data_IF_829108805845
#
_entry.id   IF_829108805845
#
_cell.length_a   1.000
_cell.length_b   1.000
_cell.length_c   1.000
_cell.angle_alpha   90.00
_cell.angle_beta   90.00
_cell.angle_gamma   90.00
#
_symmetry.space_group_name_H-M   'P 1'
#
loop_
_entity.id
_entity.type
_entity.pdbx_description
1 polymer ?
#
# COMPACT_ATOMS: atom_id res chain seq x y z
N UNK A 1 6.77 -13.19 26.01
CA UNK A 1 6.83 -11.91 25.43
C UNK A 1 6.60 -11.29 24.18
N UNK A 2 7.05 -12.10 23.44
CA UNK A 2 6.76 -12.31 21.65
C UNK A 2 5.23 -11.18 21.46
N UNK A 3 4.35 -12.54 21.37
CA UNK A 3 3.25 -12.63 21.74
C UNK A 3 2.89 -11.05 21.85
N UNK A 4 2.97 -10.95 23.09
CA UNK A 4 2.29 -9.29 23.85
C UNK A 4 2.95 -7.94 22.69
N UNK A 5 4.33 -8.23 21.81
CA UNK A 5 4.39 -7.17 21.29
C UNK A 5 3.82 -7.02 20.23
N UNK A 6 3.78 -8.36 19.33
CA UNK A 6 2.99 -8.30 18.30
C UNK A 6 1.29 -7.89 18.25
N UNK A 7 0.73 -8.16 19.58
CA UNK A 7 -0.49 -7.56 19.93
C UNK A 7 -0.39 -6.17 19.72
N UNK A 8 0.40 -5.76 20.55
CA UNK A 8 0.52 -4.51 20.71
C UNK A 8 0.70 -3.71 18.98
N UNK A 9 1.75 -4.30 18.28
CA UNK A 9 2.11 -3.61 17.03
C UNK A 9 0.83 -3.74 16.02
N UNK A 10 -0.33 -4.80 16.29
CA UNK A 10 -1.32 -5.19 15.47
C UNK A 10 -2.19 -4.16 15.89
N UNK A 11 -2.34 -3.58 17.43
CA UNK A 11 -3.17 -3.21 17.97
C UNK A 11 -3.15 -1.20 17.38
N UNK A 12 -1.95 -1.03 17.48
CA UNK A 12 -1.33 0.71 17.00
C UNK A 12 -1.34 0.45 15.15
N UNK A 13 -1.40 -0.34 14.49
CA UNK A 13 -1.58 -0.06 12.84
C UNK A 13 -2.90 0.22 12.63
N UNK A 14 -3.59 0.20 13.16
CA UNK A 14 -5.16 1.03 11.88
C UNK A 14 -5.67 -0.17 11.24
N UNK A 15 -5.18 -1.75 11.07
CA UNK A 15 -5.69 -2.41 10.68
C UNK A 15 -6.71 -3.04 11.26
N UNK A 16 -7.82 -3.20 10.57
CA UNK A 16 -9.09 -3.27 11.06
C UNK A 16 -8.92 -5.30 11.26
N UNK A 17 -9.92 -5.80 12.24
CA UNK A 17 -9.92 -7.05 12.66
C UNK A 17 -10.21 -8.28 11.40
N UNK A 18 -10.86 -7.73 10.25
CA UNK A 18 -10.74 -8.59 8.50
C UNK A 18 -9.47 -8.62 8.74
N UNK A 19 -8.86 -7.54 8.12
CA UNK A 19 -7.47 -7.64 7.48
C UNK A 19 -6.42 -7.80 8.10
N UNK A 20 -6.52 -8.29 9.37
CA UNK A 20 -5.42 -9.09 10.70
C UNK A 20 -5.44 -10.57 10.21
N UNK A 21 -6.66 -11.10 9.67
CA UNK A 21 -7.21 -12.45 9.17
C UNK A 21 -5.94 -12.34 7.88
N UNK A 22 -5.81 -11.61 6.65
CA UNK A 22 -5.57 -11.94 5.71
C UNK A 22 -4.17 -12.09 5.45
N UNK A 23 -3.46 -13.35 4.89
CA UNK A 23 -1.97 -13.80 4.73
C UNK A 23 -1.95 -14.11 3.65
N UNK A 24 -0.24 -14.59 3.37
CA UNK A 24 -0.11 -15.13 1.87
C UNK A 24 -0.80 -16.57 1.89
N UNK A 25 -1.11 -17.17 2.86
CA UNK A 25 -1.59 -18.63 2.66
C UNK A 25 -3.41 -18.16 2.16
N UNK A 26 -3.78 -17.64 2.60
CA UNK A 26 -5.13 -17.20 2.49
C UNK A 26 -5.39 -16.59 0.97
N UNK A 27 -4.08 -16.39 0.28
CA UNK A 27 -4.37 -15.33 -1.01
C UNK A 27 -3.96 -17.11 -2.10
N UNK A 28 -5.35 -17.15 -3.18
CA UNK A 28 -5.11 -17.90 -3.88
C UNK A 28 -4.62 -17.56 -5.47
N UNK A 29 -3.81 -18.34 -5.47
CA UNK A 29 -3.10 -18.27 -6.88
C UNK A 29 -2.97 -19.50 -7.87
N UNK A 30 -3.95 -20.47 -7.88
CA UNK A 30 -4.03 -21.57 -8.76
C UNK A 30 -5.15 -21.17 -9.93
N UNK A 31 -5.03 -21.24 -11.22
CA UNK A 31 -5.79 -20.85 -12.21
C UNK A 31 -6.27 -19.10 -12.56
N UNK A 32 -5.41 -18.84 -11.42
CA UNK A 32 -4.91 -16.74 -11.93
C UNK A 32 -3.82 -16.58 -12.91
N UNK A 33 -4.41 -15.67 -13.68
CA UNK A 33 -3.38 -14.69 -14.92
C UNK A 33 -1.95 -15.07 -13.90
N UNK A 34 -0.98 -14.78 -15.07
CA UNK A 34 0.47 -15.00 -14.59
C UNK A 34 0.82 -13.33 -13.75
N UNK A 35 -0.12 -12.08 -14.45
CA UNK A 35 0.25 -10.77 -13.30
C UNK A 35 -0.19 -10.90 -11.66
N UNK A 36 -0.99 -11.54 -11.76
CA UNK A 36 -1.58 -12.15 -10.22
C UNK A 36 -0.32 -12.76 -9.30
N UNK A 37 -0.23 -13.72 -10.31
CA UNK A 37 0.88 -14.60 -9.75
C UNK A 37 2.09 -13.72 -9.62
N UNK A 38 2.85 -13.02 -10.58
CA UNK A 38 3.99 -11.87 -10.35
C UNK A 38 3.59 -11.02 -8.49
N UNK A 39 2.55 -10.60 -8.88
CA UNK A 39 2.40 -9.39 -7.65
C UNK A 39 2.23 -10.71 -6.27
N UNK A 40 1.81 -11.90 -6.25
CA UNK A 40 2.13 -12.63 -4.83
C UNK A 40 3.37 -12.82 -4.67
N UNK A 41 4.17 -13.24 -5.64
CA UNK A 41 6.00 -13.31 -5.10
C UNK A 41 6.83 -12.42 -5.19
N UNK A 42 6.27 -11.05 -5.69
CA UNK A 42 6.69 -9.92 -5.40
C UNK A 42 6.47 -9.35 -3.98
N UNK A 43 5.36 -9.39 -3.86
CA UNK A 43 5.25 -9.32 -2.43
C UNK A 43 5.70 -10.52 -1.13
N UNK A 44 5.73 -11.58 -1.47
CA UNK A 44 6.33 -12.63 -0.94
C UNK A 44 8.48 -11.93 -0.34
N UNK A 45 8.54 -11.62 -1.94
CA UNK A 45 10.39 -11.89 -1.97
C UNK A 45 10.22 -10.06 -1.34
N UNK A 46 9.49 -9.10 -1.29
CA UNK A 46 9.83 -8.23 -0.44
C UNK A 46 9.99 -8.40 0.80
N UNK A 47 8.96 -9.11 1.65
CA UNK A 47 8.97 -9.62 3.19
C UNK A 47 10.72 -10.24 3.59
N UNK A 48 11.01 -11.14 2.46
CA UNK A 48 11.97 -11.73 2.74
C UNK A 48 13.35 -10.54 2.96
N UNK A 49 13.61 -9.78 2.00
CA UNK A 49 14.56 -9.32 1.32
C UNK A 49 14.43 -7.71 2.36
N UNK A 50 13.53 -7.02 2.91
CA UNK A 50 12.77 -6.23 3.65
C UNK A 50 14.43 -5.72 4.86
N UNK A 51 15.05 -6.67 5.30
CA UNK A 51 15.81 -6.38 6.55
C UNK A 51 17.24 -5.67 5.93
N UNK A 52 17.31 -6.07 4.65
CA UNK A 52 18.73 -6.11 3.97
C UNK A 52 18.15 -4.58 3.25
N UNK A 53 17.24 -3.87 2.43
CA UNK A 53 16.63 -3.49 2.18
C UNK A 53 15.72 -1.62 2.40
N UNK A 54 15.60 -2.20 3.76
CA UNK A 54 14.72 -0.96 4.61
C UNK A 54 15.51 0.49 4.68
N UNK A 55 17.04 0.42 4.59
CA UNK A 55 17.29 1.74 4.93
C UNK A 55 17.75 2.12 3.09
N UNK A 56 17.59 1.51 2.42
CA UNK A 56 17.97 1.82 0.90
C UNK A 56 16.82 3.09 0.11
N UNK A 57 17.75 3.86 -0.68
CA UNK A 57 16.48 4.51 -1.46
C UNK A 57 15.24 3.40 -1.93
N UNK A 58 15.21 2.69 -2.80
CA UNK A 58 14.58 1.55 -2.98
C UNK A 58 13.92 0.42 -2.26
N UNK A 59 13.24 0.55 -1.20
CA UNK A 59 13.07 0.20 -0.03
C UNK A 59 11.55 0.01 0.38
N UNK A 60 10.67 0.41 -0.84
CA UNK A 60 9.40 0.08 -1.16
C UNK A 60 8.69 -0.64 -1.97
N UNK A 61 7.28 -1.13 -2.04
CA UNK A 61 6.36 -2.32 -2.61
C UNK A 61 5.84 -1.37 -3.12
N UNK A 62 5.19 -1.63 -4.70
CA UNK A 62 3.81 -0.93 -5.23
C UNK A 62 3.11 -2.44 -5.97
N UNK A 63 1.69 -2.16 -5.55
CA UNK A 63 0.66 -2.83 -6.45
C UNK A 63 0.10 -1.85 -7.36
N UNK A 64 0.02 -2.01 -8.35
CA UNK A 64 -0.73 -1.17 -9.06
C UNK A 64 -1.75 -1.40 -10.11
N UNK A 65 -2.83 -0.67 -10.66
CA UNK A 65 -3.71 -1.36 -11.45
C UNK A 65 -4.87 -2.21 -11.52
N UNK A 66 -5.29 -2.72 -12.23
CA UNK A 66 -6.56 -3.56 -12.06
C UNK A 66 -7.49 -3.78 -10.91
N UNK A 67 -8.72 -3.38 -10.70
CA UNK A 67 -9.49 -3.03 -9.38
C UNK A 67 -9.79 -4.36 -9.32
N UNK A 68 -10.13 -5.17 -8.03
CA UNK A 68 -10.25 -6.75 -7.67
C UNK A 68 -9.02 -7.31 -8.00
N UNK A 69 -7.91 -7.06 -8.24
CA UNK A 69 -6.92 -8.11 -8.84
C UNK A 69 -6.17 -8.69 -6.88
N UNK A 70 -6.40 -8.03 -5.85
CA UNK A 70 -6.05 -8.99 -4.76
C UNK A 70 -5.00 -7.88 -3.88
N UNK A 71 -4.49 -6.42 -4.87
CA UNK A 71 -3.48 -5.27 -4.35
C UNK A 71 -3.55 -5.41 -2.64
N UNK A 72 -4.63 -4.91 -1.96
CA UNK A 72 -5.11 -4.27 -0.93
C UNK A 72 -4.81 -6.00 0.34
N UNK A 73 -5.14 -7.14 -0.18
CA UNK A 73 -4.95 -8.51 0.17
C UNK A 73 -3.51 -8.80 0.07
N UNK A 74 -2.69 -8.70 -0.97
CA UNK A 74 -1.21 -8.84 -0.78
C UNK A 74 -0.12 -8.22 0.16
N UNK A 75 -0.49 -6.50 0.12
CA UNK A 75 -0.17 -5.78 0.91
C UNK A 75 -0.71 -6.06 2.39
N UNK A 76 -1.26 -6.16 2.68
CA UNK A 76 -1.51 -6.94 3.98
C UNK A 76 -1.16 -7.73 4.48
N UNK A 77 -0.96 -8.81 3.49
CA UNK A 77 -0.49 -9.98 3.93
C UNK A 77 1.44 -9.68 4.29
N UNK A 78 2.07 -8.78 3.56
CA UNK A 78 3.20 -8.01 3.72
C UNK A 78 3.35 -7.14 5.23
N UNK A 79 2.22 -6.56 5.09
CA UNK A 79 2.01 -5.68 6.40
C UNK A 79 2.44 -6.99 7.50
N UNK A 80 1.08 -7.75 7.59
CA UNK A 80 1.18 -8.96 8.55
C UNK A 80 1.91 -9.31 8.69
N UNK A 81 2.75 -10.20 7.97
CA UNK A 81 4.13 -10.66 8.06
C UNK A 81 5.24 -9.77 8.73
N UNK A 82 5.24 -8.47 8.24
CA UNK A 82 6.31 -7.57 8.88
C UNK A 82 6.13 -7.21 10.50
N UNK A 83 4.88 -7.35 10.56
CA UNK A 83 4.19 -7.17 12.17
C UNK A 83 4.64 -8.22 12.77
N UNK A 84 4.40 -9.68 12.72
CA UNK A 84 4.17 -10.39 13.24
C UNK A 84 5.86 -11.44 12.92
N UNK A 85 6.47 -11.51 12.26
CA UNK A 85 7.66 -12.44 11.97
C UNK A 85 8.94 -11.47 12.33
N UNK A 86 8.99 -10.29 11.30
CA UNK A 86 10.10 -9.32 11.53
C UNK A 86 9.52 -8.26 13.12
N UNK A 87 9.02 -8.23 13.59
CA UNK A 87 8.13 -7.22 14.79
C UNK A 87 8.24 -5.93 14.76
N UNK A 88 8.26 -5.42 13.18
CA UNK A 88 8.45 -4.19 12.46
C UNK A 88 6.97 -3.71 12.58
N UNK A 89 6.91 -2.32 12.79
CA UNK A 89 5.19 -2.06 13.31
C UNK A 89 5.33 -1.05 11.67
N UNK A 90 3.94 -1.41 11.47
CA UNK A 90 3.41 -0.57 10.26
C UNK A 90 1.94 -0.05 10.88
N UNK A 91 1.78 1.09 9.85
CA UNK A 91 0.78 2.03 10.23
C UNK A 91 -0.01 1.92 8.41
N UNK A 92 -1.45 1.39 9.26
CA UNK A 92 -2.25 1.43 7.75
C UNK A 92 -3.32 2.63 7.46
N UNK A 93 -3.01 3.06 6.37
CA UNK A 93 -4.22 4.56 5.98
C UNK A 93 -4.50 4.26 4.66
N UNK A 94 -5.99 3.59 4.49
CA UNK A 94 -7.12 3.72 4.10
C UNK A 94 -7.39 4.99 3.14
N UNK A 95 -7.05 5.50 2.02
CA UNK A 95 -6.84 6.68 1.66
C UNK A 95 -8.20 7.13 1.19
N UNK A 96 -9.09 6.30 0.74
CA UNK A 96 -10.27 7.30 -0.07
C UNK A 96 -11.60 7.12 1.91
N UNK A 97 -11.51 6.80 2.94
CA UNK A 97 -11.96 7.15 4.40
C UNK A 97 -10.82 8.00 4.97
N UNK A 98 -10.03 7.62 5.14
CA UNK A 98 -8.65 8.14 5.94
C UNK A 98 -8.64 9.74 5.42
N UNK A 99 -9.23 10.72 4.51
CA UNK A 99 -9.18 12.18 3.97
C UNK A 99 -10.48 12.28 4.26
N UNK A 100 -11.91 11.52 4.24
CA UNK A 100 -13.07 11.99 4.59
C UNK A 100 -13.20 12.08 5.58
N UNK A 101 -12.67 11.61 7.03
CA UNK A 101 -12.79 12.02 8.55
C UNK A 101 -11.56 13.34 8.57
N UNK A 102 -10.97 14.14 7.96
CA UNK A 102 -9.95 15.11 8.51
C UNK A 102 -10.24 16.41 8.58
N UNK A 103 -11.01 16.81 6.87
CA UNK A 103 -11.61 17.58 6.78
C UNK A 103 -11.95 18.53 7.66
N UNK A 104 -12.51 18.30 8.72
CA UNK A 104 -13.30 19.80 9.92
C UNK A 104 -12.09 19.60 11.14
N UNK A 105 -10.88 18.92 11.29
CA UNK A 105 -10.09 19.11 12.52
C UNK A 105 -8.82 19.16 11.77
N UNK A 106 -8.42 20.45 12.23
CA UNK A 106 -6.74 20.66 12.06
C UNK A 106 -5.74 20.18 12.90
N UNK A 107 -6.08 19.56 14.36
CA UNK A 107 -4.76 18.73 14.81
C UNK A 107 -4.92 17.63 14.77
N UNK A 108 -6.40 17.15 14.57
CA UNK A 108 -6.33 15.38 14.02
C UNK A 108 -5.41 15.00 13.04
N UNK A 109 -5.97 16.20 11.75
CA UNK A 109 -4.94 16.02 10.48
C UNK A 109 -3.59 16.10 11.02
N UNK A 110 -2.90 16.97 11.74
CA UNK A 110 -1.70 17.28 11.53
C UNK A 110 -0.96 15.85 12.43
N UNK A 111 -1.54 15.62 13.61
CA UNK A 111 -1.46 14.36 13.97
C UNK A 111 -1.23 13.22 13.29
N UNK A 112 -2.66 12.97 12.36
CA UNK A 112 -2.35 12.12 11.63
C UNK A 112 -1.24 11.91 10.72
N UNK A 113 -0.68 13.07 9.84
CA UNK A 113 0.33 12.94 8.92
C UNK A 113 1.63 12.76 9.72
N UNK A 114 1.72 13.68 11.42
CA UNK A 114 3.27 13.48 11.72
C UNK A 114 3.06 11.69 11.94
N UNK A 115 1.79 10.93 12.16
CA UNK A 115 2.45 9.47 12.42
C UNK A 115 2.90 8.87 10.90
N UNK A 116 1.79 9.16 10.24
CA UNK A 116 2.36 8.43 8.54
C UNK A 116 3.52 9.12 8.12
N UNK A 117 4.00 9.68 8.58
CA UNK A 117 5.75 10.37 8.36
C UNK A 117 6.90 9.86 9.24
N UNK A 118 6.35 9.46 10.28
CA UNK A 118 7.11 8.89 11.08
C UNK A 118 7.66 7.33 11.26
N UNK A 119 6.25 6.84 10.63
CA UNK A 119 6.07 5.42 11.17
C UNK A 119 7.25 4.62 10.60
N UNK A 120 7.75 3.61 11.00
CA UNK A 120 8.81 2.76 10.22
C UNK A 120 8.10 1.97 8.90
N UNK A 121 7.04 1.65 8.52
CA UNK A 121 6.61 1.01 7.98
C UNK A 121 4.94 1.80 7.10
N UNK A 122 4.77 2.60 6.30
CA UNK A 122 3.74 3.20 5.80
C UNK A 122 3.04 2.78 4.81
N UNK A 123 1.65 1.69 5.66
CA UNK A 123 0.84 0.97 4.39
C UNK A 123 -0.17 2.16 3.55
N UNK A 124 -0.31 2.68 2.63
CA UNK A 124 -1.20 3.74 1.58
C UNK A 124 -1.99 2.80 0.71
N UNK A 125 -3.10 2.71 1.37
CA UNK A 125 -4.25 1.63 0.30
C UNK A 125 -5.04 2.32 -0.20
N UNK A 126 -5.69 2.00 -1.70
CA UNK A 126 -6.24 2.96 -2.58
C UNK A 126 -5.87 4.14 -2.92
N UNK A 127 -4.52 4.94 -2.65
CA UNK A 127 -3.91 6.22 -3.33
C UNK A 127 -4.68 6.34 -4.64
N UNK A 128 -5.33 7.92 -4.47
CA UNK A 128 -6.12 8.42 -5.90
C UNK A 128 -6.99 7.61 -6.56
N UNK A 129 -7.74 6.72 -5.82
CA UNK A 129 -8.89 5.92 -6.56
C UNK A 129 -9.35 6.54 -7.69
N UNK A 130 -9.85 5.85 -8.77
CA UNK A 130 -10.25 6.66 -9.61
C UNK A 130 -12.24 6.79 -9.36
N UNK A 131 -12.87 7.86 -9.53
CA UNK A 131 -14.13 8.07 -10.13
C UNK A 131 -14.54 8.57 -11.38
N UNK A 132 -15.23 7.66 -11.73
CA UNK A 132 -15.36 7.81 -13.48
C UNK A 132 -14.43 7.82 -14.09
N UNK A 133 -13.29 6.36 -14.05
CA UNK A 133 -11.98 6.95 -14.62
C UNK A 133 -10.99 8.22 -14.69
N UNK A 134 -11.13 8.60 -14.17
CA UNK A 134 -10.22 10.12 -13.33
C UNK A 134 -9.55 9.56 -11.78
N UNK A 135 -8.46 9.75 -11.81
CA UNK A 135 -7.80 9.73 -10.71
C UNK A 135 -8.77 11.09 -9.83
N UNK A 136 -9.00 10.81 -8.33
CA UNK A 136 -9.53 11.76 -7.29
C UNK A 136 -8.35 11.95 -6.38
N UNK A 137 -7.90 13.06 -7.12
CA UNK A 137 -6.49 14.22 -6.04
C UNK A 137 -7.61 15.33 -6.15
N UNK A 138 -8.06 15.76 -5.02
CA UNK A 138 -8.05 17.31 -4.70
C UNK A 138 -6.71 17.99 -4.38
N UNK A 139 -6.55 19.04 -4.82
CA UNK A 139 -5.25 19.48 -4.81
C UNK A 139 -4.82 19.92 -3.06
N UNK A 140 -5.59 19.65 -2.41
CA UNK A 140 -5.27 20.08 -1.01
C UNK A 140 -4.90 18.22 -0.55
N UNK A 141 -5.79 17.02 -0.97
CA UNK A 141 -4.92 15.69 -0.71
C UNK A 141 -3.94 15.47 -1.11
N UNK A 142 -2.95 15.81 -2.34
CA UNK A 142 -2.52 15.55 -3.09
C UNK A 142 -1.34 16.58 -2.66
N UNK A 143 -1.49 17.73 -1.83
CA UNK A 143 -0.39 18.65 -0.95
C UNK A 143 -0.52 17.65 -0.05
N UNK A 144 -0.93 17.01 1.09
CA UNK A 144 -0.50 16.60 1.87
C UNK A 144 -0.10 15.15 1.85
N UNK A 145 -0.41 14.74 0.66
CA UNK A 145 0.06 13.08 0.44
C UNK A 145 1.40 13.13 0.09
N UNK A 146 1.57 14.65 -1.31
CA UNK A 146 3.45 15.19 -0.81
C UNK A 146 3.95 15.10 -0.22
N UNK A 147 3.63 15.79 1.02
CA UNK A 147 4.23 16.71 2.55
C UNK A 147 4.44 14.98 2.74
N UNK A 148 3.59 13.88 3.10
CA UNK A 148 4.12 12.49 3.19
C UNK A 148 5.46 11.96 2.76
N UNK A 149 4.52 11.60 1.30
CA UNK A 149 5.86 10.71 0.86
C UNK A 149 7.34 11.81 0.16
N UNK A 150 7.43 12.76 0.64
CA UNK A 150 8.59 13.44 0.47
C UNK A 150 9.63 13.50 1.31
N UNK A 151 8.83 13.44 2.89
CA UNK A 151 9.23 13.25 4.13
C UNK A 151 10.10 11.72 4.35
N UNK A 152 9.10 10.99 3.94
CA UNK A 152 9.58 9.29 4.11
C UNK A 152 10.85 8.93 2.17
N UNK A 153 10.62 9.99 1.66
CA UNK A 153 11.23 10.04 0.50
C UNK A 153 12.79 10.04 1.25
N UNK A 154 13.22 10.90 1.93
CA UNK A 154 14.50 11.85 1.68
C UNK A 154 14.71 11.10 3.42
N UNK A 155 14.10 10.71 4.12
CA UNK A 155 14.50 10.05 5.01
C UNK A 155 14.40 8.54 4.81
N UNK A 156 14.29 7.77 3.86
CA UNK A 156 14.64 6.40 3.29
C UNK A 156 13.57 5.46 4.29
N UNK A 157 12.12 5.94 4.78
CA UNK A 157 11.48 4.93 5.25
C UNK A 157 10.78 4.57 4.20
N UNK A 158 10.16 2.85 4.34
CA UNK A 158 9.32 2.07 3.23
C UNK A 158 7.78 2.22 3.44
N UNK A 159 7.44 2.23 2.37
CA UNK A 159 5.99 2.08 1.84
C UNK A 159 5.20 1.01 1.36
N UNK A 160 4.32 1.04 1.84
CA UNK A 160 3.73 -0.45 0.88
C UNK A 160 2.31 0.58 0.13
N UNK A 161 2.41 0.29 -1.04
CA UNK A 161 1.30 1.43 -1.72
C UNK A 161 0.43 0.69 -3.19
N UNK A 162 -0.97 0.45 -2.45
CA UNK A 162 -2.00 -0.13 -4.09
C UNK A 162 -2.45 1.08 -4.30
N UNK A 163 -2.81 1.68 -5.32
CA UNK A 163 -3.66 1.92 -6.97
C UNK A 163 -3.72 1.33 -7.28
N UNK A 164 -5.37 2.07 -7.65
CA UNK A 164 -6.04 1.57 -9.32
C UNK A 164 -5.19 2.05 -10.72
N UNK A 165 -4.59 3.57 -10.07
CA UNK A 165 -3.67 4.30 -11.30
C UNK A 165 -2.99 3.33 -11.56
N UNK A 166 -2.14 3.57 -12.49
CA UNK A 166 -0.73 3.10 -13.01
C UNK A 166 0.67 3.91 -12.62
N UNK A 167 1.61 3.80 -12.46
CA UNK A 167 2.73 4.29 -12.70
C UNK A 167 2.33 5.89 -13.39
N UNK A 168 2.41 5.83 -14.77
CA UNK A 168 1.96 6.84 -15.60
C UNK A 168 1.10 7.74 -15.65
N UNK A 169 0.12 6.92 -15.04
CA UNK A 169 -1.08 7.95 -14.35
C UNK A 169 -1.06 8.61 -13.08
N UNK A 170 0.33 7.86 -11.90
CA UNK A 170 0.63 8.99 -10.93
C UNK A 170 1.37 10.03 -11.81
N UNK A 171 2.43 10.19 -12.35
CA UNK A 171 3.37 10.78 -12.38
C UNK A 171 2.44 11.84 -13.24
N UNK A 172 1.29 11.13 -14.01
CA UNK A 172 0.61 12.63 -14.62
C UNK A 172 -0.52 13.86 -13.86
N UNK A 173 -0.39 12.75 -12.59
CA UNK A 173 -1.32 13.47 -11.12
C UNK A 173 -0.11 14.30 -10.84
N UNK A 174 0.85 14.27 -10.82
CA UNK A 174 2.32 15.00 -9.69
C UNK A 174 3.24 14.56 -10.42
N UNK A 175 4.01 14.90 -11.16
CA UNK A 175 5.34 14.41 -11.45
C UNK A 175 6.58 14.15 -10.37
N UNK A 176 6.74 15.35 -9.68
CA UNK A 176 7.31 14.89 -8.76
C UNK A 176 6.79 13.86 -7.13
N UNK A 177 5.52 13.89 -7.17
CA UNK A 177 5.26 12.76 -6.32
C UNK A 177 5.39 11.28 -7.09
N UNK A 178 4.78 11.34 -8.06
CA UNK A 178 4.19 9.68 -8.96
C UNK A 178 6.05 9.44 -9.19
N UNK A 179 7.27 10.31 -9.69
CA UNK A 179 8.44 9.86 -9.89
C UNK A 179 8.85 9.44 -8.74
N UNK A 180 9.13 10.04 -7.32
CA UNK A 180 9.39 9.22 -6.48
C UNK A 180 9.24 8.38 -5.94
N UNK A 181 7.41 7.77 -5.69
CA UNK A 181 7.08 6.61 -5.60
C UNK A 181 7.58 5.44 -6.49
N UNK A 182 7.42 5.94 -8.06
CA UNK A 182 8.29 5.27 -8.42
C UNK A 182 9.84 4.64 -8.32
N UNK A 183 10.99 5.49 -7.84
CA UNK A 183 11.76 5.51 -7.39
C UNK A 183 12.48 4.17 -6.37
N UNK A 184 10.92 5.05 -5.65
CA UNK A 184 10.91 4.01 -4.19
C UNK A 184 10.87 2.63 -4.26
N UNK A 185 9.84 2.39 -5.48
CA UNK A 185 9.34 0.92 -5.62
C UNK A 185 9.70 0.23 -6.31
N UNK A 186 10.71 0.71 -7.77
CA UNK A 186 11.48 0.03 -8.76
C UNK A 186 11.32 -1.08 -8.04
N UNK A 187 11.82 -1.75 -7.87
CA UNK A 187 12.61 -3.11 -7.17
C UNK A 187 11.67 -3.63 -7.20
N UNK A 188 10.57 -3.59 -6.37
CA UNK A 188 9.09 -4.23 -6.04
C UNK A 188 8.01 -3.52 -6.61
N UNK A 189 7.79 -3.14 -7.72
CA UNK A 189 6.69 -2.61 -8.36
C UNK A 189 6.06 -3.31 -9.25
N UNK A 190 4.61 -4.13 -9.43
CA UNK A 190 3.74 -4.74 -10.54
C UNK A 190 2.55 -3.92 -10.84
N UNK A 191 2.27 -3.54 -11.82
CA UNK A 191 1.36 -3.28 -12.69
C UNK A 191 0.52 -4.15 -13.23
N UNK A 192 -0.37 -4.26 -12.63
CA UNK A 192 -1.39 -5.42 -13.18
C UNK A 192 -2.73 -5.03 -13.81
N UNK A 193 -2.52 -5.68 -15.62
CA UNK A 193 -3.41 -5.01 -16.53
C UNK A 193 -3.94 -5.83 -16.87
N UNK A 194 -5.17 -5.82 -17.44
CA UNK A 194 -5.81 -7.01 -18.06
C UNK A 194 -7.54 -6.72 -17.80
N UNK A 195 -8.56 -7.28 -18.30
CA UNK A 195 -9.68 -7.40 -18.00
C UNK A 195 -10.44 -7.72 -16.58
N UNK A 196 -11.07 -6.98 -16.66
CA UNK A 196 -11.98 -7.04 -15.33
C UNK A 196 -12.22 -8.25 -14.74
N UNK A 197 -13.28 -9.05 -15.50
CA UNK A 197 -13.75 -10.11 -16.12
C UNK A 197 -12.61 -11.53 -15.45
N UNK A 198 -11.43 -11.18 -15.88
CA UNK A 198 -10.26 -11.96 -15.71
C UNK A 198 -8.98 -11.74 -14.57
N UNK A 199 -9.53 -10.79 -14.02
CA UNK A 199 -8.63 -10.24 -12.63
C UNK A 199 -9.28 -9.75 -11.79
N UNK A 200 -10.33 -9.74 -11.79
CA UNK A 200 -11.35 -9.57 -10.87
C UNK A 200 -11.78 -11.24 -9.93
N UNK A 201 -11.16 -11.02 -8.68
CA UNK A 201 -11.75 -12.72 -7.68
C UNK A 201 -12.84 -12.19 -7.90
N UNK A 202 -13.49 -10.83 -7.51
CA UNK A 202 -15.12 -11.08 -7.20
C UNK A 202 -16.22 -11.67 -8.31
N UNK A 203 -15.55 -11.80 -9.15
CA UNK A 203 -16.58 -11.55 -10.61
C UNK A 203 -15.92 -13.37 -11.14
N UNK A 204 -15.14 -13.89 -10.52
CA UNK A 204 -15.25 -15.55 -10.49
C UNK A 204 -16.18 -15.95 -10.35
N UNK A 205 -16.55 -16.78 -11.84
CA UNK A 205 -17.98 -17.52 -11.96
C UNK A 205 -18.97 -17.11 -12.91
N UNK A 206 -19.00 -15.86 -13.16
CA UNK A 206 -19.81 -14.68 -14.30
C UNK A 206 -19.17 -14.73 -14.96
N UNK A 207 -20.32 -16.04 -15.92
CA UNK A 207 -20.47 -15.77 -17.17
C UNK A 207 -21.66 -15.22 -17.90
#
# INVERSE_FOLDING_TARGET
MAERKVKRLLGASEITHAFRQLGFREFRTEGKPQAIKDAFECAKEYVADYEQIKESRKNSIALLGQPGSGKTHLLTAVANELMRTRHVPVIYFPFVEGFTDLKNDFDLLEAKLSRMKQADVLFIDDLFKPVNGKPRATDWQLEQMYSVLNYRYLNHKPILLSSELTIETLVRVDEALGTRIYEMCSDYLVIIKGAAYELNHRLEGVR
#
